data_IF_977207336346
#
_entry.id   IF_977207336346
#
_cell.length_a   1.000
_cell.length_b   1.000
_cell.length_c   1.000
_cell.angle_alpha   90.00
_cell.angle_beta   90.00
_cell.angle_gamma   90.00
#
_symmetry.space_group_name_H-M   'P 1'
#
loop_
_entity.id
_entity.type
_entity.pdbx_description
1 polymer ?
#
# COMPACT_ATOMS: atom_id res chain seq x y z
N UNK A 1 4.59 -15.98 -4.22
CA UNK A 1 5.40 -14.73 -2.91
C UNK A 1 4.72 -15.72 -1.92
N UNK A 2 5.72 -15.67 -0.68
CA UNK A 2 4.47 -15.91 0.82
C UNK A 2 4.65 -14.79 1.82
N UNK A 3 3.41 -15.16 2.85
CA UNK A 3 3.47 -14.31 4.05
C UNK A 3 5.25 -14.49 4.24
N UNK A 4 5.77 -13.01 4.33
CA UNK A 4 7.05 -13.09 5.43
C UNK A 4 7.04 -13.35 7.14
N UNK A 5 7.63 -13.78 7.57
CA UNK A 5 7.94 -14.17 8.89
C UNK A 5 7.97 -12.81 9.77
N UNK A 6 7.70 -12.73 10.62
CA UNK A 6 8.38 -11.79 11.84
C UNK A 6 10.05 -11.07 11.45
N UNK A 7 10.91 -12.05 11.00
CA UNK A 7 12.11 -11.93 11.16
C UNK A 7 12.61 -11.45 9.62
N UNK A 8 11.99 -12.60 8.76
CA UNK A 8 12.10 -11.59 6.96
C UNK A 8 11.75 -9.75 7.40
N UNK A 9 10.30 -9.56 8.20
CA UNK A 9 9.72 -8.30 7.81
C UNK A 9 10.82 -7.26 8.45
N UNK A 10 10.95 -7.76 9.76
CA UNK A 10 11.80 -6.93 10.27
C UNK A 10 13.37 -6.59 9.95
N UNK A 11 14.06 -7.48 9.42
CA UNK A 11 15.37 -7.92 8.40
C UNK A 11 15.04 -6.80 7.05
N UNK A 12 14.06 -6.93 6.64
CA UNK A 12 13.37 -6.01 5.36
C UNK A 12 13.44 -4.62 5.76
N UNK A 13 12.34 -4.66 6.87
CA UNK A 13 12.10 -2.93 7.73
C UNK A 13 13.59 -2.59 8.22
N UNK A 14 14.14 -3.06 8.62
CA UNK A 14 15.83 -2.49 8.83
C UNK A 14 16.54 -2.06 7.76
N UNK A 15 16.77 -2.87 6.75
CA UNK A 15 17.22 -2.52 5.70
C UNK A 15 16.60 -1.11 4.70
N UNK A 16 15.33 -0.83 4.52
CA UNK A 16 14.32 0.10 3.82
C UNK A 16 14.70 1.11 5.15
N UNK A 17 15.07 1.40 6.33
CA UNK A 17 15.14 2.46 7.33
C UNK A 17 16.29 3.26 6.92
N UNK A 18 17.37 1.70 6.55
CA UNK A 18 18.49 2.38 6.56
C UNK A 18 19.45 2.34 5.19
N UNK A 19 19.04 2.70 4.38
CA UNK A 19 19.00 2.76 2.83
C UNK A 19 19.90 4.24 2.79
N UNK A 20 20.92 4.76 2.59
CA UNK A 20 21.58 5.81 1.79
C UNK A 20 20.79 6.48 0.92
N UNK A 21 21.16 7.84 0.84
CA UNK A 21 19.91 8.41 -0.08
C UNK A 21 20.64 8.29 -1.38
N UNK A 22 21.63 7.41 -2.09
CA UNK A 22 22.44 7.81 -3.49
C UNK A 22 21.47 6.31 -3.80
N UNK A 23 21.19 4.96 -2.94
CA UNK A 23 20.68 3.70 -3.16
C UNK A 23 19.39 3.87 -3.26
N UNK A 24 18.67 5.20 -2.21
CA UNK A 24 17.26 5.21 -2.20
C UNK A 24 16.67 6.26 -3.38
N UNK A 25 17.06 7.00 -4.37
CA UNK A 25 17.51 7.56 -5.14
C UNK A 25 17.28 6.81 -6.67
N UNK A 26 18.06 6.20 -6.36
CA UNK A 26 18.46 4.66 -7.40
C UNK A 26 17.11 3.54 -7.29
N UNK A 27 16.97 3.38 -6.79
CA UNK A 27 15.50 2.38 -6.24
C UNK A 27 14.53 3.44 -7.17
N UNK A 28 14.52 4.92 -6.63
CA UNK A 28 12.97 5.03 -7.23
C UNK A 28 13.25 5.60 -8.40
N UNK A 29 14.50 6.58 -9.22
CA UNK A 29 14.43 6.03 -10.49
C UNK A 29 14.48 4.77 -11.26
N UNK A 30 14.75 4.02 -10.88
CA UNK A 30 14.54 2.93 -11.74
C UNK A 30 13.33 1.68 -11.49
N UNK A 31 12.13 2.75 -10.33
CA UNK A 31 10.97 2.37 -10.62
C UNK A 31 9.96 3.49 -11.17
N UNK A 32 10.16 4.13 -11.19
CA UNK A 32 8.96 5.53 -12.19
C UNK A 32 9.61 5.20 -13.96
N UNK A 33 10.85 4.49 -13.96
CA UNK A 33 11.14 3.83 -15.17
C UNK A 33 10.41 2.94 -15.68
N UNK A 34 10.66 2.29 -14.91
CA UNK A 34 10.14 0.43 -15.13
C UNK A 34 8.44 0.56 -14.58
N UNK A 35 7.88 1.02 -14.09
CA UNK A 35 6.72 1.26 -13.69
C UNK A 35 5.80 2.84 -13.30
N UNK A 36 5.93 3.61 -14.40
CA UNK A 36 5.64 4.95 -14.37
C UNK A 36 4.16 5.03 -13.92
N UNK A 37 3.08 4.16 -14.21
CA UNK A 37 2.11 4.97 -13.80
C UNK A 37 1.80 4.02 -12.53
N UNK A 38 2.45 2.85 -11.62
CA UNK A 38 2.18 2.83 -10.33
C UNK A 38 2.99 3.70 -9.69
N UNK A 39 3.99 4.27 -9.96
CA UNK A 39 5.13 5.19 -9.66
C UNK A 39 4.48 6.52 -9.31
N UNK A 40 3.60 6.93 -10.61
CA UNK A 40 2.84 8.40 -10.20
C UNK A 40 1.36 7.73 -9.63
N UNK A 41 0.81 7.01 -9.27
CA UNK A 41 -0.25 6.54 -8.23
C UNK A 41 0.79 6.98 -6.92
N UNK A 42 1.70 5.72 -6.89
CA UNK A 42 1.93 5.80 -5.20
C UNK A 42 2.71 7.24 -4.87
N UNK A 43 3.12 7.98 -5.49
CA UNK A 43 4.00 9.12 -5.05
C UNK A 43 3.23 10.18 -5.37
N UNK A 44 2.84 10.14 -6.04
CA UNK A 44 2.11 11.92 -6.64
C UNK A 44 0.46 11.54 -6.56
N UNK A 45 -0.72 10.73 -7.05
CA UNK A 45 -1.89 10.62 -6.88
C UNK A 45 -2.33 10.19 -5.06
N UNK A 46 -2.25 9.98 -4.63
CA UNK A 46 -2.72 9.06 -3.42
C UNK A 46 -1.92 10.09 -2.54
N UNK A 47 -0.91 10.59 -1.88
CA UNK A 47 -0.08 11.61 -1.50
C UNK A 47 -0.94 13.01 -1.31
N UNK A 48 -1.09 13.14 -2.89
CA UNK A 48 -1.98 14.75 -3.10
C UNK A 48 -3.47 14.27 -2.76
N UNK A 49 -4.05 13.10 -2.48
CA UNK A 49 -5.66 13.40 -1.73
C UNK A 49 -5.65 13.34 -0.30
N UNK A 50 -3.90 12.26 -0.16
CA UNK A 50 -4.04 12.61 1.51
C UNK A 50 -3.82 14.14 2.02
N UNK A 51 -2.92 14.95 1.52
CA UNK A 51 -2.54 16.48 1.78
C UNK A 51 -3.98 16.99 1.51
N UNK A 52 -4.90 17.01 0.99
CA UNK A 52 -5.59 17.78 0.94
C UNK A 52 -7.19 17.71 2.57
N UNK A 53 -6.50 16.80 3.07
CA UNK A 53 -6.88 16.85 4.99
C UNK A 53 -5.59 17.28 5.59
N UNK A 54 -4.30 16.78 5.45
CA UNK A 54 -3.52 17.18 6.38
C UNK A 54 -1.65 16.66 5.21
N UNK A 55 -1.10 17.86 5.15
CA UNK A 55 0.30 17.81 3.89
C UNK A 55 1.26 16.86 5.03
N UNK A 56 1.18 17.12 6.28
CA UNK A 56 2.42 16.38 7.02
C UNK A 56 1.96 14.77 7.17
N UNK A 57 0.77 14.34 7.30
CA UNK A 57 0.28 12.89 7.04
C UNK A 57 0.70 12.70 5.14
N UNK A 58 0.31 13.21 4.51
CA UNK A 58 1.01 13.27 2.94
C UNK A 58 2.08 12.56 2.66
N UNK A 59 3.03 13.10 3.77
CA UNK A 59 4.58 13.49 3.74
C UNK A 59 4.99 11.93 4.36
N UNK A 60 4.24 11.88 5.40
CA UNK A 60 4.54 10.26 6.15
C UNK A 60 3.68 8.95 5.29
N UNK A 61 3.17 9.30 4.40
CA UNK A 61 2.81 8.28 3.68
C UNK A 61 3.51 8.03 2.60
N UNK A 62 3.88 8.93 1.98
CA UNK A 62 4.96 8.82 1.11
C UNK A 62 6.29 8.19 1.63
N UNK A 63 7.01 8.23 2.71
CA UNK A 63 8.05 7.44 3.28
C UNK A 63 7.69 6.23 3.38
N UNK A 64 6.37 5.94 4.61
CA UNK A 64 6.04 4.51 4.48
C UNK A 64 6.10 3.73 3.14
N UNK A 65 5.11 4.20 1.83
CA UNK A 65 5.44 3.86 0.86
C UNK A 65 6.16 3.36 -0.02
N UNK A 66 7.47 4.49 0.14
CA UNK A 66 8.84 4.01 -0.36
C UNK A 66 9.09 2.98 0.88
N UNK A 67 9.26 2.93 1.91
CA UNK A 67 9.59 1.78 2.84
C UNK A 67 8.74 0.47 2.43
N UNK A 68 7.63 0.38 1.88
CA UNK A 68 6.95 -0.30 1.82
C UNK A 68 7.45 -1.50 0.48
N UNK A 69 7.58 -0.50 -0.70
CA UNK A 69 8.74 -0.41 -1.83
C UNK A 69 9.93 -1.21 -1.82
N UNK A 70 10.83 -0.89 -0.87
CA UNK A 70 11.74 -1.50 -0.35
C UNK A 70 11.70 -2.54 0.11
N UNK A 71 10.91 -3.23 1.20
CA UNK A 71 10.54 -4.25 1.86
C UNK A 71 10.36 -4.70 0.88
N UNK A 72 9.31 -4.89 -0.23
CA UNK A 72 9.23 -6.01 -1.17
C UNK A 72 10.61 -6.19 -1.94
N UNK A 73 10.86 -4.95 -2.67
CA UNK A 73 12.27 -5.33 -3.26
C UNK A 73 12.96 -5.94 -2.57
N UNK A 74 13.39 -5.93 -1.47
CA UNK A 74 14.49 -6.49 -0.72
C UNK A 74 13.96 -8.16 -0.28
N UNK A 75 12.77 -8.16 -0.54
CA UNK A 75 11.70 -9.92 0.40
C UNK A 75 11.92 -10.75 -1.14
N UNK A 76 12.07 -9.77 -2.40
CA UNK A 76 10.84 -10.51 -3.66
C UNK A 76 11.79 -9.91 -4.58
N UNK A 77 12.73 -9.19 -4.68
CA UNK A 77 13.24 -8.88 -5.95
C UNK A 77 12.97 -7.73 -6.48
N UNK A 78 13.12 -7.83 -8.18
CA UNK A 78 12.80 -6.47 -8.80
C UNK A 78 11.19 -6.53 -9.00
N UNK A 79 10.60 -5.35 -8.84
CA UNK A 79 8.68 -5.31 -9.13
C UNK A 79 8.44 -5.52 -10.69
N UNK A 80 7.93 -6.81 -10.36
CA UNK A 80 6.94 -7.39 -12.04
C UNK A 80 6.59 -6.48 -12.72
N UNK A 81 6.71 -6.18 -14.00
CA UNK A 81 6.16 -4.91 -14.81
C UNK A 81 4.91 -6.04 -15.16
N UNK A 82 4.25 -4.27 -15.29
CA UNK A 82 2.58 -4.69 -15.38
C UNK A 82 2.04 -3.10 -16.88
N UNK A 83 0.97 -3.48 -16.94
CA UNK A 83 0.58 -2.40 -17.36
C UNK A 83 -0.47 -1.66 -16.66
N UNK A 84 -0.63 -0.74 -17.53
CA UNK A 84 -1.53 0.34 -17.19
C UNK A 84 -2.80 -0.18 -16.74
N UNK A 85 -3.54 -0.70 -17.91
CA UNK A 85 -4.47 -1.46 -17.95
C UNK A 85 -4.70 -2.35 -16.74
N UNK A 86 -4.07 -2.78 -16.34
CA UNK A 86 -3.66 -3.92 -14.97
C UNK A 86 -4.32 -2.99 -13.64
N UNK A 87 -3.21 -1.89 -13.78
CA UNK A 87 -3.17 -1.27 -12.69
C UNK A 87 -4.74 -0.22 -12.73
N UNK A 88 -5.48 -0.05 -13.46
CA UNK A 88 -6.66 0.48 -13.17
C UNK A 88 -7.65 -0.18 -12.73
N UNK A 89 -7.50 -1.95 -13.59
CA UNK A 89 -8.14 -2.41 -12.82
C UNK A 89 -8.63 -3.11 -11.31
N UNK A 90 -6.87 -2.83 -10.81
CA UNK A 90 -6.97 -3.72 -9.24
C UNK A 90 -7.25 -2.44 -8.75
N UNK A 91 -6.57 -0.85 -8.89
CA UNK A 91 -7.52 0.14 -8.35
C UNK A 91 -9.09 0.20 -8.07
N UNK A 92 -9.82 -0.20 -9.40
CA UNK A 92 -11.17 -0.17 -9.41
C UNK A 92 -11.69 -1.35 -8.58
N UNK A 93 -11.01 -1.88 -8.62
CA UNK A 93 -11.26 -3.59 -7.25
C UNK A 93 -11.03 -3.33 -5.74
N UNK A 94 -10.22 -2.00 -5.39
CA UNK A 94 -9.62 -2.12 -4.47
C UNK A 94 -10.45 -1.18 -3.85
N UNK A 95 -11.06 0.00 -4.45
CA UNK A 95 -11.89 1.07 -4.15
C UNK A 95 -13.43 0.42 -4.00
N UNK A 96 -13.89 -0.35 -4.82
CA UNK A 96 -14.95 -0.44 -4.52
C UNK A 96 -14.79 -1.70 -3.40
N UNK A 97 -14.14 -2.47 -2.61
CA UNK A 97 -14.04 -3.45 -1.92
C UNK A 97 -14.09 -2.58 -0.46
N UNK A 98 -12.82 -1.21 -0.23
CA UNK A 98 -13.11 -0.39 0.33
C UNK A 98 -14.20 0.62 0.74
N UNK A 99 -14.67 0.94 -0.32
CA UNK A 99 -16.32 1.65 -0.47
C UNK A 99 -17.55 0.35 0.49
N UNK A 100 -16.97 -0.74 0.27
CA UNK A 100 -17.88 -1.78 0.51
C UNK A 100 -18.26 -1.73 2.22
N UNK A 101 -16.64 -1.59 2.95
CA UNK A 101 -16.64 -1.28 3.97
C UNK A 101 -16.94 -0.12 4.95
N UNK A 102 -17.31 0.72 4.28
CA UNK A 102 -17.64 1.87 4.72
C UNK A 102 -18.58 2.42 5.23
N UNK A 103 -19.46 2.18 6.18
CA UNK A 103 -21.24 2.25 6.86
C UNK A 103 -21.76 3.39 5.97
N UNK A 104 -21.14 4.33 5.61
CA UNK A 104 -22.12 5.96 5.24
C UNK A 104 -22.23 5.80 3.97
N UNK A 105 -22.02 5.01 2.96
CA UNK A 105 -21.72 4.48 1.43
C UNK A 105 -23.41 4.23 1.33
N UNK A 106 -24.48 5.27 0.05
CA UNK A 106 -25.53 4.81 -0.24
C UNK A 106 -24.99 3.70 -1.52
N UNK A 107 -24.64 2.52 -1.07
CA UNK A 107 -24.29 1.32 -1.53
C UNK A 107 -25.68 0.26 -1.19
N UNK A 108 -26.04 -0.54 -2.42
CA UNK A 108 -27.09 -1.35 -2.04
C UNK A 108 -26.73 -3.08 -1.24
N UNK A 109 -27.45 -3.24 -0.55
CA UNK A 109 -27.06 -4.02 0.65
C UNK A 109 -26.43 -5.48 0.27
N UNK A 110 -26.92 -5.84 -1.07
CA UNK A 110 -26.76 -7.27 -1.68
C UNK A 110 -25.31 -6.89 -2.15
N UNK A 111 -24.91 -5.49 -2.61
CA UNK A 111 -23.99 -4.82 -3.51
C UNK A 111 -22.97 -5.48 -2.68
N UNK A 112 -23.46 -4.30 -1.43
CA UNK A 112 -22.28 -4.78 0.26
C UNK A 112 -21.64 -5.88 0.51
N UNK A 113 -23.14 -6.94 0.32
CA UNK A 113 -22.04 -8.25 1.13
C UNK A 113 -21.80 -8.75 -0.24
N UNK A 114 -22.09 -8.58 -1.21
CA UNK A 114 -21.32 -9.86 -2.16
C UNK A 114 -19.51 -9.15 -2.55
N UNK A 115 -19.28 -7.59 -1.83
CA UNK A 115 -18.12 -7.18 -2.25
C UNK A 115 -17.53 -7.58 -0.79
N UNK A 116 -18.20 -7.43 0.14
CA UNK A 116 -17.49 -7.69 1.26
C UNK A 116 -17.30 -9.14 1.69
N UNK A 117 -18.19 -10.19 1.61
CA UNK A 117 -17.77 -11.89 0.82
C UNK A 117 -16.48 -11.40 0.27
N UNK A 118 -16.38 -11.14 -0.84
CA UNK A 118 -14.86 -11.08 -1.94
C UNK A 118 -13.80 -10.74 -1.27
N UNK A 119 -13.67 -9.18 -0.46
CA UNK A 119 -13.01 -8.94 0.59
C UNK A 119 -12.51 -9.82 1.34
N UNK A 120 -13.22 -10.38 2.08
CA UNK A 120 -12.83 -11.46 2.51
C UNK A 120 -12.32 -13.15 1.91
N UNK A 121 -12.66 -13.31 1.03
CA UNK A 121 -12.74 -14.60 0.35
C UNK A 121 -11.12 -14.55 -0.51
N UNK A 122 -10.74 -13.06 -0.82
CA UNK A 122 -9.54 -12.60 -1.16
C UNK A 122 -8.52 -12.41 -0.14
N UNK A 123 -8.83 -12.06 1.16
CA UNK A 123 -7.74 -12.16 1.92
C UNK A 123 -7.32 -13.49 2.97
N UNK A 124 -8.03 -14.36 2.73
CA UNK A 124 -7.78 -15.55 3.20
C UNK A 124 -7.22 -16.62 2.02
N UNK A 125 -7.50 -16.19 0.68
CA UNK A 125 -6.73 -17.06 -0.49
C UNK A 125 -5.71 -16.22 -1.16
N UNK A 126 -5.07 -15.32 -1.00
CA UNK A 126 -4.06 -14.31 -1.44
C UNK A 126 -3.13 -13.87 -0.30
N UNK A 127 -2.26 -13.89 -0.60
CA UNK A 127 -0.93 -13.99 0.37
C UNK A 127 -1.01 -12.36 0.30
N UNK A 128 -1.33 -12.01 1.18
CA UNK A 128 -1.10 -10.55 2.31
C UNK A 128 -0.39 -10.24 2.63
N UNK A 129 0.38 -9.26 3.03
CA UNK A 129 1.49 -8.97 4.31
C UNK A 129 0.63 -8.40 5.53
N UNK A 130 0.12 -9.04 6.12
CA UNK A 130 -0.75 -8.47 7.08
C UNK A 130 -0.57 -7.93 8.19
N UNK A 131 1.47 -8.99 8.47
CA UNK A 131 2.29 -7.90 9.65
C UNK A 131 2.46 -7.01 8.90
N UNK A 132 3.09 -6.56 7.51
CA UNK A 132 3.14 -5.32 7.07
C UNK A 132 2.19 -4.34 7.03
N UNK A 133 1.62 -4.91 6.81
CA UNK A 133 -0.09 -3.78 7.12
C UNK A 133 -0.17 -3.01 8.78
N UNK A 134 -0.05 -4.41 9.71
CA UNK A 134 -0.37 -3.78 11.01
C UNK A 134 1.02 -2.48 11.82
N UNK A 135 2.42 -3.10 10.97
CA UNK A 135 3.46 -1.96 11.11
C UNK A 135 3.58 -0.58 10.71
N UNK A 136 2.95 -0.79 9.62
CA UNK A 136 2.52 0.69 9.50
C UNK A 136 1.61 1.61 9.45
N UNK A 137 0.64 1.04 9.87
CA UNK A 137 -1.11 1.62 10.81
C UNK A 137 -0.14 1.99 12.11
N UNK A 138 0.53 0.99 12.38
CA UNK A 138 1.18 1.35 14.26
C UNK A 138 1.94 2.63 13.77
N UNK A 139 2.53 2.72 12.70
CA UNK A 139 3.60 3.75 12.70
C UNK A 139 2.91 5.15 12.42
N UNK A 140 1.49 5.04 11.21
CA UNK A 140 0.55 6.08 11.17
C UNK A 140 0.06 6.38 12.82
N UNK A 141 -0.64 5.79 13.37
CA UNK A 141 -1.53 5.94 14.68
C UNK A 141 0.25 6.77 15.23
N UNK A 142 1.29 6.39 15.64
CA UNK A 142 2.06 6.82 16.47
C UNK A 142 2.62 8.65 16.30
N UNK A 143 2.52 8.61 14.87
CA UNK A 143 2.52 9.77 14.21
C UNK A 143 1.91 10.90 14.16
N UNK A 144 0.69 10.30 14.33
CA UNK A 144 -0.78 10.91 14.18
C UNK A 144 -1.15 10.98 15.77
N UNK A 145 -0.19 10.87 16.76
CA UNK A 145 -0.65 10.88 18.49
C UNK A 145 0.00 12.08 18.51
N UNK A 146 1.30 12.66 17.84
CA UNK A 146 1.61 13.77 18.49
C UNK A 146 1.09 15.34 17.92
N UNK A 147 0.29 15.44 16.91
CA UNK A 147 -0.19 16.24 16.50
C UNK A 147 -1.99 16.15 16.50
N UNK A 148 -2.77 16.96 17.44
CA UNK A 148 -4.52 17.01 17.15
C UNK A 148 -4.78 16.85 15.64
N UNK A 149 -4.40 17.97 14.81
CA UNK A 149 -4.33 17.98 13.65
C UNK A 149 -4.23 16.52 12.60
N UNK A 150 -3.56 16.17 12.87
CA UNK A 150 -3.30 15.03 11.94
C UNK A 150 -4.05 13.78 12.42
N UNK A 151 -5.20 13.24 13.50
CA UNK A 151 -5.71 12.66 13.85
C UNK A 151 -7.55 12.56 12.67
N UNK A 152 -7.53 13.52 11.93
CA UNK A 152 -8.88 13.33 11.42
C UNK A 152 -8.71 12.63 9.98
N UNK A 153 -6.83 12.19 9.44
CA UNK A 153 -6.89 12.11 8.09
C UNK A 153 -6.01 10.56 8.61
N UNK A 154 -5.81 9.86 9.88
CA UNK A 154 -5.37 8.57 9.95
C UNK A 154 -6.26 7.17 9.47
N UNK A 155 -7.41 7.43 9.53
CA UNK A 155 -8.33 6.46 8.79
C UNK A 155 -8.34 6.04 7.50
N UNK A 156 -8.09 7.30 6.43
CA UNK A 156 -8.00 7.95 5.20
C UNK A 156 -6.89 7.21 4.76
N UNK A 157 -5.06 7.08 5.54
CA UNK A 157 -3.71 7.22 5.69
C UNK A 157 -4.12 5.95 5.49
N UNK A 158 -4.76 5.31 6.34
CA UNK A 158 -4.67 3.66 6.93
C UNK A 158 -5.19 2.64 5.30
N UNK A 159 -6.39 3.48 5.31
CA UNK A 159 -6.67 2.90 3.87
C UNK A 159 -5.87 2.84 2.55
N UNK A 160 -5.50 4.12 2.29
CA UNK A 160 -4.05 4.44 1.50
C UNK A 160 -3.18 3.24 1.12
N UNK A 161 -2.55 3.06 2.83
CA UNK A 161 -1.53 2.42 2.84
C UNK A 161 -1.61 0.84 2.40
N UNK A 162 -3.34 0.33 2.82
CA UNK A 162 -3.70 -0.81 2.49
C UNK A 162 -3.97 -1.38 1.21
N UNK A 163 -3.91 0.09 0.37
CA UNK A 163 -4.40 -0.50 -1.09
C UNK A 163 -2.66 -0.26 -1.58
N UNK A 164 -1.45 0.33 -1.29
CA UNK A 164 -0.45 0.11 -1.58
C UNK A 164 0.59 -1.30 -1.35
N UNK A 165 0.16 -1.58 -0.12
CA UNK A 165 0.58 -3.14 0.05
C UNK A 165 -0.10 -4.17 -0.46
N UNK A 166 -1.43 -4.26 -0.21
CA UNK A 166 -2.38 -4.61 -1.42
C UNK A 166 -1.90 -4.87 -3.21
N UNK A 167 -1.82 -3.57 -3.69
CA UNK A 167 -0.86 -3.62 -5.07
C UNK A 167 0.33 -4.24 -4.81
N UNK A 168 0.73 -4.22 -4.40
CA UNK A 168 2.70 -4.89 -4.52
C UNK A 168 2.61 -6.35 -4.16
N UNK A 169 1.56 -6.71 -3.36
CA UNK A 169 1.05 -7.81 -2.78
C UNK A 169 0.52 -8.67 -4.32
N UNK A 170 -0.36 -8.25 -5.24
CA UNK A 170 -1.01 -8.71 -6.03
C UNK A 170 0.30 -8.94 -7.29
N UNK A 171 0.62 -7.49 -7.66
CA UNK A 171 1.95 -7.61 -8.28
C UNK A 171 2.66 -8.70 -8.50
N UNK A 172 3.68 -8.76 -7.28
CA UNK A 172 4.34 -10.61 -6.91
C UNK A 172 3.76 -11.07 -6.90
N UNK A 173 2.63 -11.68 -6.64
CA UNK A 173 1.85 -13.22 -6.98
C UNK A 173 1.56 -13.53 -8.06
N UNK A 174 1.41 -12.63 -9.29
CA UNK A 174 1.57 -12.99 -10.53
C UNK A 174 2.55 -13.24 -10.99
N UNK A 175 3.50 -12.47 -10.85
CA UNK A 175 4.72 -13.09 -11.23
C UNK A 175 5.10 -14.52 -10.83
N UNK A 176 4.56 -14.96 -10.10
CA UNK A 176 4.78 -16.26 -9.32
C UNK A 176 3.94 -17.78 -10.39
N UNK A 177 2.89 -17.21 -11.27
CA UNK A 177 2.05 -18.19 -11.85
C UNK A 177 2.44 -18.20 -13.30
N UNK A 178 4.06 -17.71 -13.56
CA UNK A 178 4.04 -17.67 -15.18
C UNK A 178 5.69 -18.17 -14.84
#
# INVERSE_FOLDING_TARGET
MHELTDRELYEAIEYARNIDEEAGRSIMEGFQVEQPALAQTLFNIFPSLIAKQNQEMANMFMELSFDALCVYQHAFGKVPAQTEEWLERQMALLDAELQSLTPDQQMDEKIRAKLQKRFTERAYNEVTQLRLIEVMNESIGDYASESVGRVASVKFTENMMFIVIRLLSNLYSQATDN
#
